data_IF_644656160778
#
_entry.id   IF_644656160778
#
_cell.length_a   1.000
_cell.length_b   1.000
_cell.length_c   1.000
_cell.angle_alpha   90.00
_cell.angle_beta   90.00
_cell.angle_gamma   90.00
#
_symmetry.space_group_name_H-M   'P 1'
#
loop_
_entity.id
_entity.type
_entity.pdbx_description
1 polymer ?
#
# COMPACT_ATOMS: atom_id res chain seq x y z
N UNK A 1 -1.47 -32.49 -8.26
CA UNK A 1 -2.36 -32.01 -7.33
C UNK A 1 -3.54 -32.88 -6.77
N UNK A 2 -3.96 -33.70 -6.30
CA UNK A 2 -5.73 -34.00 -5.67
C UNK A 2 -6.37 -32.91 -4.86
N UNK A 3 -6.88 -32.35 -5.90
CA UNK A 3 -7.95 -31.25 -5.27
C UNK A 3 -8.64 -31.95 -4.43
N UNK A 4 -9.57 -31.82 -2.89
CA UNK A 4 -9.47 -32.61 -2.71
C UNK A 4 -11.20 -32.04 -2.93
N UNK A 5 -12.38 -33.00 -3.44
CA UNK A 5 -13.65 -32.94 -3.07
C UNK A 5 -15.05 -32.53 -2.28
N UNK A 6 -13.79 -32.82 -1.17
CA UNK A 6 -14.57 -31.86 0.60
C UNK A 6 -14.42 -30.74 0.45
N UNK A 7 -15.54 -29.38 0.41
CA UNK A 7 -15.28 -28.41 0.68
C UNK A 7 -15.00 -27.95 2.16
N UNK A 8 -14.06 -27.67 2.76
CA UNK A 8 -13.40 -27.00 3.33
C UNK A 8 -13.44 -25.89 4.24
N UNK A 9 -14.20 -25.47 5.05
CA UNK A 9 -14.64 -23.89 5.46
C UNK A 9 -13.13 -23.41 5.92
N UNK A 10 -12.64 -22.14 5.10
CA UNK A 10 -11.40 -21.46 5.59
C UNK A 10 -11.29 -21.15 6.65
N UNK A 11 -10.31 -21.38 7.49
CA UNK A 11 -10.38 -20.90 9.35
C UNK A 11 -10.24 -19.40 8.93
N UNK A 12 -10.47 -18.94 9.92
CA UNK A 12 -10.48 -16.92 9.86
C UNK A 12 -9.30 -17.03 10.31
N UNK A 13 -8.27 -16.26 9.78
CA UNK A 13 -7.19 -15.92 9.99
C UNK A 13 -7.12 -15.17 11.30
N UNK A 14 -5.82 -14.95 12.22
CA UNK A 14 -6.16 -13.81 13.60
C UNK A 14 -6.14 -12.70 13.05
N UNK A 15 -6.97 -11.92 13.67
CA UNK A 15 -6.43 -10.84 13.46
C UNK A 15 -5.29 -9.97 14.06
N UNK A 16 -4.48 -9.49 12.91
CA UNK A 16 -3.28 -8.53 12.82
C UNK A 16 -3.72 -7.34 13.08
N UNK A 17 -2.99 -6.63 14.62
CA UNK A 17 -3.27 -5.10 14.70
C UNK A 17 -2.27 -4.57 14.04
N UNK A 18 -2.28 -3.64 12.79
CA UNK A 18 -1.24 -2.76 11.88
C UNK A 18 -1.41 -1.11 12.82
N UNK A 19 -2.04 -1.34 14.30
CA UNK A 19 -2.21 0.74 14.49
C UNK A 19 -3.40 1.34 13.08
N UNK A 20 -2.85 2.58 13.85
CA UNK A 20 -3.82 3.36 13.00
C UNK A 20 -3.57 3.61 11.38
N UNK A 21 -4.48 2.45 10.58
CA UNK A 21 -4.54 2.94 8.99
C UNK A 21 -4.55 4.22 8.78
N UNK A 22 -5.54 4.88 9.54
CA UNK A 22 -6.11 5.91 8.99
C UNK A 22 -5.43 7.83 9.89
N UNK A 23 -3.92 7.49 9.96
CA UNK A 23 -3.79 8.47 11.29
C UNK A 23 -3.33 9.79 10.14
N UNK A 24 -3.30 9.58 8.97
CA UNK A 24 -3.06 10.90 8.01
C UNK A 24 -4.54 11.90 8.43
N UNK A 25 -5.54 10.97 8.93
CA UNK A 25 -6.73 11.94 9.06
C UNK A 25 -6.55 12.62 10.32
N UNK A 26 -5.57 11.98 11.32
CA UNK A 26 -5.94 12.75 12.90
C UNK A 26 -4.59 14.18 12.56
N UNK A 27 -4.12 14.58 11.46
CA UNK A 27 -3.55 15.81 11.20
C UNK A 27 -4.51 17.02 11.40
N UNK A 28 -4.21 17.94 11.92
CA UNK A 28 -4.83 19.22 12.48
C UNK A 28 -4.84 19.88 11.11
N UNK A 29 -3.64 20.47 10.36
CA UNK A 29 -3.65 21.20 9.34
C UNK A 29 -4.56 20.38 8.09
N UNK A 30 -5.30 18.91 8.02
CA UNK A 30 -5.61 18.04 6.98
C UNK A 30 -4.95 18.29 5.96
N UNK A 31 -3.30 18.06 5.37
CA UNK A 31 -2.38 18.29 5.10
C UNK A 31 -2.96 16.51 3.95
N UNK A 32 -2.95 16.56 2.49
CA UNK A 32 -3.26 15.72 2.07
C UNK A 32 -1.91 14.70 1.45
N UNK A 33 -1.71 13.22 1.32
CA UNK A 33 -0.70 12.76 0.99
C UNK A 33 -0.59 12.43 -0.14
N UNK A 34 0.50 12.67 -0.76
CA UNK A 34 1.04 12.43 -2.18
C UNK A 34 2.31 11.79 -2.49
N UNK A 35 2.23 10.41 -3.44
CA UNK A 35 3.56 9.82 -4.19
C UNK A 35 4.15 10.32 -5.22
N UNK A 36 5.48 10.37 -4.86
CA UNK A 36 6.36 10.47 -5.88
C UNK A 36 7.03 9.81 -6.38
N UNK A 37 7.84 9.34 -7.31
CA UNK A 37 8.41 8.45 -7.69
C UNK A 37 9.54 9.25 -9.09
N UNK A 38 11.14 9.37 -8.51
CA UNK A 38 11.86 10.29 -8.58
C UNK A 38 13.59 9.40 -8.95
N UNK A 39 14.42 9.86 -9.40
CA UNK A 39 15.92 9.32 -9.47
C UNK A 39 16.03 7.93 -10.62
N UNK A 40 14.85 7.97 -11.86
CA UNK A 40 14.54 6.70 -12.77
C UNK A 40 13.67 5.62 -12.15
N UNK A 41 13.10 5.93 -11.17
CA UNK A 41 12.29 4.70 -10.47
C UNK A 41 13.02 4.10 -9.20
N UNK A 42 14.30 4.67 -8.76
CA UNK A 42 15.13 4.04 -7.53
C UNK A 42 14.33 4.34 -6.60
N UNK A 43 13.62 5.77 -6.25
CA UNK A 43 13.20 6.12 -5.26
C UNK A 43 11.97 6.14 -4.79
N UNK A 44 10.94 5.89 -4.20
CA UNK A 44 9.74 6.46 -3.68
C UNK A 44 9.38 6.89 -2.09
N UNK A 45 8.97 8.65 -2.35
CA UNK A 45 8.64 9.08 -1.32
C UNK A 45 7.01 9.08 -1.42
N UNK A 46 6.73 9.24 0.12
CA UNK A 46 5.36 9.89 0.32
C UNK A 46 5.76 11.47 0.82
N UNK A 47 4.89 12.22 0.81
CA UNK A 47 5.17 13.49 1.10
C UNK A 47 3.73 14.08 1.82
N UNK A 48 3.95 14.73 2.93
CA UNK A 48 2.34 15.69 3.54
C UNK A 48 2.73 16.80 2.63
N UNK A 49 1.27 16.89 1.62
CA UNK A 49 1.30 18.63 0.74
C UNK A 49 1.16 19.48 2.36
N UNK A 50 2.23 20.82 2.31
CA UNK A 50 2.03 21.48 3.26
C UNK A 50 2.47 23.12 2.02
N UNK A 51 2.24 24.01 2.29
CA UNK A 51 2.08 25.39 1.79
C UNK A 51 3.29 25.63 1.51
N UNK A 52 4.70 25.76 2.36
CA UNK A 52 5.65 25.99 2.52
C UNK A 52 6.56 25.42 1.91
N UNK A 53 6.60 23.70 2.50
CA UNK A 53 7.96 23.35 1.84
C UNK A 53 7.18 21.42 1.94
N UNK A 54 7.27 20.41 1.44
CA UNK A 54 6.97 19.33 1.21
C UNK A 54 7.46 18.31 2.63
N UNK A 55 6.75 18.31 3.42
CA UNK A 55 7.35 17.04 4.33
C UNK A 55 7.43 15.77 4.37
N UNK A 56 8.70 15.53 4.26
CA UNK A 56 7.99 13.41 4.10
C UNK A 56 7.82 12.94 4.68
N UNK A 57 6.71 11.85 4.67
CA UNK A 57 6.50 11.25 5.39
C UNK A 57 7.20 9.86 5.77
N UNK A 58 7.46 9.40 4.23
CA UNK A 58 7.95 8.29 4.52
C UNK A 58 9.13 8.11 2.91
N UNK A 59 10.09 7.84 3.00
CA UNK A 59 11.07 7.59 1.57
C UNK A 59 11.61 6.10 1.66
N UNK A 60 11.71 5.68 0.69
CA UNK A 60 12.84 4.30 0.17
C UNK A 60 12.99 3.83 -0.97
N UNK A 61 14.29 3.60 -0.97
CA UNK A 61 15.04 2.50 -2.49
C UNK A 61 14.33 1.47 -2.37
N UNK A 62 13.69 1.15 -4.37
CA UNK A 62 13.58 0.41 -4.59
C UNK A 62 11.64 0.21 -4.34
N UNK A 63 11.23 0.96 -3.45
CA UNK A 63 10.10 0.37 -3.21
C UNK A 63 8.53 -0.16 -4.04
N UNK A 64 9.27 0.53 -5.23
CA UNK A 64 8.31 -0.13 -6.04
C UNK A 64 9.23 -0.36 -8.10
N UNK A 65 8.51 -0.88 -8.64
CA UNK A 65 9.78 -1.48 -9.49
C UNK A 65 8.86 -0.50 -10.90
N UNK A 66 7.66 -0.20 -11.14
CA UNK A 66 7.11 0.53 -11.90
C UNK A 66 6.33 1.68 -11.61
N UNK A 67 4.55 1.16 -10.69
CA UNK A 67 4.21 2.35 -10.08
C UNK A 67 3.50 2.70 -8.95
N UNK A 68 2.97 3.09 -7.81
CA UNK A 68 2.40 2.94 -7.22
C UNK A 68 0.95 3.32 -7.55
N UNK A 69 -0.19 2.62 -6.27
CA UNK A 69 -1.43 3.12 -6.51
C UNK A 69 -2.01 3.34 -5.29
N UNK A 70 -2.62 4.15 -4.71
CA UNK A 70 -3.28 4.38 -3.65
C UNK A 70 -4.71 3.51 -3.54
N UNK A 71 -4.96 3.61 -2.91
CA UNK A 71 -6.30 2.35 -2.31
C UNK A 71 -7.83 4.24 -2.52
N UNK A 72 -8.83 4.33 -2.92
CA UNK A 72 -9.50 5.04 -2.44
C UNK A 72 -9.96 5.45 -1.70
N UNK A 73 -9.83 5.17 -0.07
CA UNK A 73 -9.52 5.99 0.90
C UNK A 73 -8.35 6.53 1.37
N UNK A 74 -6.93 6.04 0.75
CA UNK A 74 -6.11 6.23 0.94
C UNK A 74 -5.54 5.56 2.22
N UNK A 75 -6.27 4.56 2.58
CA UNK A 75 -5.75 3.68 3.40
C UNK A 75 -4.67 2.38 3.54
N UNK A 76 -4.47 2.65 2.13
CA UNK A 76 -3.54 1.61 1.80
C UNK A 76 -2.97 1.96 0.04
N UNK A 77 -1.78 1.56 0.10
CA UNK A 77 -0.72 2.29 -1.04
C UNK A 77 -0.54 0.49 -1.54
N UNK A 78 -0.30 0.62 -2.76
CA UNK A 78 0.19 -0.41 -3.63
C UNK A 78 1.40 -0.45 -3.82
N UNK A 79 2.55 -1.20 -3.90
CA UNK A 79 3.66 -1.45 -4.72
C UNK A 79 3.97 -2.53 -5.77
N UNK A 80 4.24 -2.40 -7.11
CA UNK A 80 4.47 -3.35 -8.13
C UNK A 80 6.36 -4.20 -8.24
N UNK A 81 6.07 -5.14 -8.31
CA UNK A 81 7.00 -5.97 -8.74
C UNK A 81 6.90 -6.92 -9.60
N UNK A 82 8.11 -7.40 -10.43
CA UNK A 82 7.92 -8.61 -10.66
C UNK A 82 7.05 -9.59 -10.34
N UNK A 83 7.65 -9.96 -9.29
CA UNK A 83 6.18 -11.11 -8.58
C UNK A 83 5.22 -11.23 -7.82
N UNK A 84 5.41 -9.74 -7.99
CA UNK A 84 3.90 -9.50 -7.66
C UNK A 84 3.06 -8.15 -6.81
N UNK A 85 2.26 -8.17 -6.31
CA UNK A 85 2.40 -6.62 -5.28
C UNK A 85 2.28 -6.69 -3.72
N UNK A 86 2.70 -5.65 -3.40
CA UNK A 86 2.86 -5.14 -1.88
C UNK A 86 1.94 -4.40 -1.17
N UNK A 87 0.95 -4.81 -0.53
CA UNK A 87 -0.18 -3.79 0.21
C UNK A 87 0.63 -3.32 1.20
N UNK A 88 0.64 -1.79 1.50
CA UNK A 88 1.22 -1.26 2.74
C UNK A 88 0.40 0.04 3.55
N UNK A 89 0.19 0.09 4.68
CA UNK A 89 -0.49 1.05 5.45
C UNK A 89 -0.42 1.43 6.66
N UNK A 90 -1.03 2.55 7.79
CA UNK A 90 -0.18 2.97 8.63
C UNK A 90 0.89 4.21 8.81
N UNK A 91 1.12 4.78 9.57
CA UNK A 91 1.99 5.96 9.93
C UNK A 91 3.62 5.99 9.30
N UNK A 92 3.99 4.82 9.38
CA UNK A 92 5.23 4.12 8.65
C UNK A 92 5.36 3.14 7.87
N UNK A 93 4.29 2.98 6.88
CA UNK A 93 3.74 2.14 5.48
C UNK A 93 4.39 1.03 5.92
N UNK A 94 3.96 0.86 6.94
CA UNK A 94 4.46 -0.91 7.09
C UNK A 94 3.77 -2.23 6.25
N UNK A 95 4.49 -3.00 5.54
CA UNK A 95 4.15 -4.17 4.92
C UNK A 95 2.86 -4.79 5.61
N UNK A 96 1.58 -4.93 4.87
CA UNK A 96 0.31 -5.05 5.11
C UNK A 96 0.51 -7.21 4.49
N UNK A 97 0.32 -6.85 3.38
CA UNK A 97 0.13 -8.26 2.56
C UNK A 97 0.70 -8.46 1.10
N UNK A 98 1.07 -9.33 0.71
CA UNK A 98 1.81 -9.31 -0.79
C UNK A 98 0.94 -10.62 -0.98
N UNK A 99 0.98 -9.91 -2.81
CA UNK A 99 0.05 -10.58 -3.21
C UNK A 99 1.52 -11.14 -4.66
N UNK A 100 1.40 -12.55 -4.48
CA UNK A 100 2.40 -13.04 -5.49
C UNK A 100 1.46 -13.25 -6.64
N UNK A 101 1.18 -12.59 -7.71
CA UNK A 101 1.52 -12.63 -9.06
C UNK A 101 2.57 -12.33 -9.99
N UNK A 102 3.25 -12.76 -11.13
CA UNK A 102 4.14 -12.64 -11.68
C UNK A 102 3.24 -11.61 -12.87
N UNK A 103 4.64 -10.99 -12.98
CA UNK A 103 4.03 -9.64 -14.29
C UNK A 103 2.62 -9.22 -13.79
N UNK A 104 2.31 -9.04 -13.06
CA UNK A 104 1.34 -8.27 -12.60
C UNK A 104 1.39 -6.36 -13.28
N UNK A 105 0.67 -6.08 -13.91
CA UNK A 105 0.99 -4.83 -14.71
C UNK A 105 -0.62 -3.98 -14.52
N UNK A 106 -1.90 -4.69 -14.06
CA UNK A 106 -2.87 -3.64 -13.22
C UNK A 106 -3.71 -4.54 -12.14
N UNK A 107 -4.01 -3.78 -11.25
CA UNK A 107 -4.87 -3.83 -10.04
C UNK A 107 -5.88 -3.28 -9.99
N UNK A 108 -7.01 -3.00 -9.14
CA UNK A 108 -7.89 -2.74 -9.15
C UNK A 108 -8.00 -2.89 -6.96
N UNK A 109 -8.44 -1.61 -6.76
CA UNK A 109 -9.53 -1.61 -5.27
C UNK A 109 -10.90 -1.78 -5.33
N UNK A 110 -11.53 -2.56 -4.25
CA UNK A 110 -12.61 -2.42 -3.79
C UNK A 110 -13.25 -0.95 -3.42
N UNK A 111 -14.39 -0.90 -3.63
CA UNK A 111 -14.60 0.65 -3.39
C UNK A 111 -14.69 0.79 -1.87
N UNK A 112 -14.82 -0.28 -1.08
CA UNK A 112 -14.78 -0.37 0.31
C UNK A 112 -13.76 -0.61 0.87
N UNK A 113 -12.58 -1.40 0.42
CA UNK A 113 -11.48 -2.01 0.76
C UNK A 113 -11.95 -3.09 1.33
N UNK A 114 -12.86 -3.68 1.23
CA UNK A 114 -13.04 -5.15 1.24
C UNK A 114 -12.81 -6.13 0.53
#
# INVERSE_FOLDING_TARGET
>A
MSISDEWETPEKQPFKDFGNMRHWMEDPDCRDQYSVIYESGERTAIFNNDAKDPIVSEERARWTETYVRWSPKGTYLATFHQRGIALWGGEKFKQIQRFSHQGVSLIDFSPCER
#
